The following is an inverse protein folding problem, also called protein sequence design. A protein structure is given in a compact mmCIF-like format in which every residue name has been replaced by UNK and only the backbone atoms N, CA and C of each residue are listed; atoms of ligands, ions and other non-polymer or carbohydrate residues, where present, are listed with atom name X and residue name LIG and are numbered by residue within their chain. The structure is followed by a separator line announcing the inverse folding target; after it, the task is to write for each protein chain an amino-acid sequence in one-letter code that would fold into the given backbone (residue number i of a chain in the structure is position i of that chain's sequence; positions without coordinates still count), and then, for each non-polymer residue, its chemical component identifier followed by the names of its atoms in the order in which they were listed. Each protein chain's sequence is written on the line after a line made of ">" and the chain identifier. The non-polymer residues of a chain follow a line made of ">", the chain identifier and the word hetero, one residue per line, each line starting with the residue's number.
data_IF_112725132716
#
_entry.id   IF_112725132716
#
_cell.length_a   1.000
_cell.length_b   1.000
_cell.length_c   1.000
_cell.angle_alpha   90.00
_cell.angle_beta   90.00
_cell.angle_gamma   90.00
#
_symmetry.space_group_name_H-M   'P 1'
#
loop_
_entity.id
_entity.type
_entity.pdbx_description
1 polymer ?
#
# COMPACT_ATOMS: atom_id res chain seq x y z
N UNK A 1 -12.98 4.52 2.93
CA UNK A 1 -12.32 3.33 2.59
C UNK A 1 -11.20 3.25 3.50
N UNK A 2 -11.35 2.27 4.42
CA UNK A 2 -10.34 1.30 4.91
C UNK A 2 -9.24 0.43 4.19
N UNK A 3 -8.16 1.56 4.36
CA UNK A 3 -7.16 0.72 3.08
C UNK A 3 -6.55 -0.80 3.89
N UNK A 4 -6.08 -0.66 5.15
CA UNK A 4 -6.03 -1.71 6.20
C UNK A 4 -6.96 -2.06 7.58
N UNK A 5 -7.35 -3.07 7.91
CA UNK A 5 -7.74 -3.28 9.13
C UNK A 5 -6.54 -2.85 9.85
N UNK A 6 -6.81 -1.37 10.66
CA UNK A 6 -6.24 -0.77 11.78
C UNK A 6 -5.19 0.62 10.56
N UNK A 7 -4.20 0.58 11.47
CA UNK A 7 -3.33 1.58 10.50
C UNK A 7 -2.62 1.18 9.17
N UNK A 8 -2.08 2.19 8.38
CA UNK A 8 -0.86 2.30 7.52
C UNK A 8 0.01 2.51 7.86
N UNK A 9 1.79 1.80 7.90
CA UNK A 9 2.67 2.08 8.37
C UNK A 9 3.29 2.30 7.47
N UNK A 10 3.60 2.05 5.95
CA UNK A 10 4.31 2.43 4.78
C UNK A 10 4.14 2.51 3.65
N UNK A 11 4.18 3.40 3.01
CA UNK A 11 3.80 3.85 1.33
C UNK A 11 4.86 4.21 0.64
N UNK A 12 4.88 2.84 -0.38
CA UNK A 12 5.96 3.05 -1.76
C UNK A 12 5.24 3.45 -2.94
N UNK A 13 6.23 4.15 -3.50
CA UNK A 13 5.38 4.42 -5.10
C UNK A 13 6.74 3.79 -6.16
N UNK A 14 6.11 2.95 -6.85
CA UNK A 14 6.78 2.57 -8.24
C UNK A 14 6.30 2.55 -9.76
N UNK A 15 6.69 1.90 -10.63
CA UNK A 15 5.90 2.23 -11.65
C UNK A 15 6.60 1.52 -13.18
N UNK A 16 5.76 0.29 -12.31
CA UNK A 16 5.64 -1.30 -12.93
C UNK A 16 4.98 -0.80 -14.48
N UNK A 17 5.76 -1.61 -16.02
CA UNK A 17 5.14 -0.87 -17.20
C UNK A 17 4.64 0.54 -17.74
N UNK A 18 5.58 1.50 -16.81
CA UNK A 18 5.63 2.75 -17.12
C UNK A 18 3.97 3.34 -16.52
N UNK A 19 3.25 2.07 -15.70
CA UNK A 19 2.30 3.01 -15.00
C UNK A 19 2.76 3.19 -13.33
N UNK A 20 2.38 4.37 -13.04
CA UNK A 20 2.08 4.92 -11.39
C UNK A 20 1.35 3.91 -10.59
N UNK A 21 1.89 2.98 -9.65
CA UNK A 21 1.43 2.37 -8.84
C UNK A 21 1.60 2.36 -7.04
N UNK A 22 0.54 2.56 -5.92
CA UNK A 22 0.96 2.92 -5.41
C UNK A 22 1.23 1.24 -3.37
N UNK A 23 1.80 1.17 -3.15
CA UNK A 23 1.95 0.02 -2.82
C UNK A 23 2.06 0.34 -0.80
N UNK A 24 0.66 -0.13 -0.49
CA UNK A 24 0.85 0.24 1.18
C UNK A 24 0.91 -1.24 1.98
N UNK A 25 1.58 -1.20 3.25
CA UNK A 25 1.48 -2.30 4.28
C UNK A 25 0.49 -1.81 5.54
N UNK A 26 0.21 -2.22 6.43
CA UNK A 26 -0.58 -1.98 7.32
C UNK A 26 -0.73 -2.92 8.54
N UNK A 27 -1.48 -3.13 9.53
CA UNK A 27 -1.61 -3.26 11.06
C UNK A 27 -1.95 -4.55 10.87
N UNK A 28 -2.35 -4.95 9.94
CA UNK A 28 -3.87 -6.34 9.36
C UNK A 28 -2.37 -7.19 8.38
N UNK A 29 -1.24 -6.75 8.50
CA UNK A 29 -0.03 -7.78 8.23
C UNK A 29 -0.13 -7.86 6.70
N UNK A 30 -1.21 -7.39 5.87
CA UNK A 30 -0.90 -7.33 4.32
C UNK A 30 -0.44 -5.76 3.87
N UNK A 31 0.08 -6.12 2.52
CA UNK A 31 0.26 -5.59 1.25
C UNK A 31 -0.25 -5.30 0.41
N UNK A 32 -0.62 -4.40 0.21
CA UNK A 32 -2.17 -3.68 -0.82
C UNK A 32 -1.66 -3.13 -2.02
#
# INVERSE_FOLDING_TARGET
>A
IDAHVGGVNDIAFCHPNKQLCVVTCGDDKTIK
#
